data_IF_830688146918
#
_entry.id   IF_830688146918
#
_cell.length_a   1.000
_cell.length_b   1.000
_cell.length_c   1.000
_cell.angle_alpha   90.00
_cell.angle_beta   90.00
_cell.angle_gamma   90.00
#
_symmetry.space_group_name_H-M   'P 1'
#
loop_
_entity.id
_entity.type
_entity.pdbx_description
1 polymer ?
#
# COMPACT_ATOMS: atom_id res chain seq x y z
N UNK A 1 -6.70 14.00 -11.82
CA UNK A 1 -6.05 15.37 -10.48
C UNK A 1 -4.54 14.29 -9.43
N UNK A 2 -3.60 14.72 -9.30
CA UNK A 2 -2.52 13.78 -8.26
C UNK A 2 -3.65 13.55 -7.47
N UNK A 3 -3.51 11.97 -7.06
CA UNK A 3 -3.99 11.39 -5.78
C UNK A 3 -3.61 11.94 -4.39
N UNK A 4 -4.94 11.19 -3.36
CA UNK A 4 -5.06 12.33 -2.21
C UNK A 4 -3.85 12.30 -1.43
N UNK A 5 -3.47 11.23 -0.80
CA UNK A 5 -2.11 11.19 -0.40
C UNK A 5 -1.32 9.78 -0.88
N UNK A 6 -0.48 10.66 -2.01
CA UNK A 6 0.75 9.68 -2.82
C UNK A 6 2.32 9.41 -1.94
N UNK A 7 2.65 8.33 -1.75
CA UNK A 7 3.92 8.31 -1.07
C UNK A 7 5.00 7.36 -2.38
N UNK A 8 5.84 8.01 -2.53
CA UNK A 8 7.26 7.59 -3.77
C UNK A 8 8.35 8.16 -3.27
N UNK A 9 9.20 7.19 -3.60
CA UNK A 9 10.90 7.35 -3.85
C UNK A 9 11.11 8.24 -4.98
N UNK A 10 10.33 8.38 -6.08
CA UNK A 10 11.03 8.35 -7.30
C UNK A 10 11.35 7.15 -8.54
N UNK A 11 11.13 6.19 -8.05
CA UNK A 11 11.20 4.93 -8.73
C UNK A 11 10.29 4.19 -8.76
N UNK A 12 9.37 3.90 -7.41
CA UNK A 12 8.32 3.06 -6.91
C UNK A 12 7.03 4.65 -6.49
N UNK A 13 6.07 4.36 -7.12
CA UNK A 13 5.00 5.38 -6.83
C UNK A 13 3.81 4.44 -6.09
N UNK A 14 3.10 5.04 -4.90
CA UNK A 14 1.71 4.05 -4.74
C UNK A 14 0.26 5.18 -4.25
N UNK A 15 -0.63 5.08 -4.64
CA UNK A 15 -1.84 6.09 -4.63
C UNK A 15 -2.67 5.92 -4.25
N UNK A 16 -3.52 6.33 -3.71
CA UNK A 16 -4.51 5.62 -3.25
C UNK A 16 -5.84 6.64 -2.79
N UNK A 17 -6.79 5.85 -3.78
CA UNK A 17 -8.42 6.26 -3.23
C UNK A 17 -8.58 7.10 -1.90
N UNK A 18 -9.85 8.41 -1.80
CA UNK A 18 -10.28 8.64 -0.63
C UNK A 18 -10.70 7.97 -0.01
N UNK A 19 -11.17 6.33 -0.36
CA UNK A 19 -11.49 5.67 0.59
C UNK A 19 -10.05 4.49 1.30
N UNK A 20 -8.91 5.23 0.81
CA UNK A 20 -7.35 4.50 1.34
C UNK A 20 -7.03 2.99 1.12
N UNK A 21 -7.94 3.08 -0.02
CA UNK A 21 -7.25 1.64 -1.05
C UNK A 21 -6.22 2.27 -2.26
N UNK A 22 -5.46 1.31 -2.72
CA UNK A 22 -4.25 1.40 -3.70
C UNK A 22 -5.01 1.52 -4.53
N UNK A 23 -4.99 2.37 -5.79
CA UNK A 23 -5.62 2.54 -6.89
C UNK A 23 -4.42 1.97 -7.91
N UNK A 24 -3.26 2.93 -7.79
CA UNK A 24 -2.31 2.43 -9.02
C UNK A 24 -0.66 2.79 -8.27
N UNK A 25 0.07 1.84 -8.78
CA UNK A 25 1.42 1.81 -8.61
C UNK A 25 2.10 2.19 -9.43
N UNK A 26 2.84 2.69 -9.71
CA UNK A 26 4.08 2.96 -11.38
C UNK A 26 5.51 2.80 -10.37
N UNK A 27 6.09 2.05 -11.54
CA UNK A 27 7.58 1.26 -11.52
C UNK A 27 8.13 0.61 -12.75
N UNK A 28 9.18 0.66 -12.69
CA UNK A 28 10.30 1.33 -12.48
C UNK A 28 10.28 3.32 -12.48
N UNK A 29 9.61 3.68 -13.55
CA UNK A 29 9.27 4.73 -14.06
C UNK A 29 8.00 5.46 -13.47
N UNK A 30 8.24 6.25 -12.94
CA UNK A 30 6.55 7.51 -12.50
C UNK A 30 6.08 7.78 -13.64
N UNK A 31 4.57 7.60 -13.69
CA UNK A 31 3.58 7.91 -14.58
C UNK A 31 3.68 7.07 -15.81
N UNK A 32 4.71 5.57 -15.87
CA UNK A 32 4.66 5.33 -17.02
C UNK A 32 3.54 3.83 -16.95
N UNK A 33 4.93 3.12 -16.79
CA UNK A 33 3.38 1.80 -16.26
C UNK A 33 2.78 2.06 -14.65
N UNK A 34 2.03 1.92 -15.18
CA UNK A 34 0.95 1.60 -13.95
C UNK A 34 0.35 -0.43 -13.49
N UNK A 35 0.89 -0.56 -12.52
CA UNK A 35 1.15 -2.01 -12.43
C UNK A 35 -0.34 -2.39 -11.80
N UNK A 36 -1.51 -1.49 -11.65
CA UNK A 36 -2.74 -1.59 -11.46
C UNK A 36 -4.04 -1.32 -12.47
N UNK A 37 -3.56 -0.68 -13.13
CA UNK A 37 -4.43 0.01 -14.49
C UNK A 37 -5.66 0.38 -13.81
N UNK A 38 -5.20 1.62 -12.44
CA UNK A 38 -6.46 2.19 -11.60
C UNK A 38 -7.30 0.89 -10.77
N UNK A 39 -7.07 -0.35 -10.96
CA UNK A 39 -7.93 -1.19 -10.28
C UNK A 39 -7.61 -0.93 -8.70
N UNK A 40 -8.38 -1.59 -7.80
CA UNK A 40 -8.57 -1.22 -6.87
C UNK A 40 -7.90 -2.81 -5.71
N UNK A 41 -6.73 -2.13 -5.08
CA UNK A 41 -6.11 -3.56 -4.26
C UNK A 41 -7.50 -3.14 -2.63
N UNK A 42 -7.65 -4.28 -2.32
CA UNK A 42 -8.76 -4.20 -1.50
C UNK A 42 -8.08 -5.15 0.22
N UNK A 43 -8.21 -3.50 1.04
CA UNK A 43 -7.96 -4.21 2.49
C UNK A 43 -9.21 -4.33 3.10
N UNK A 44 -9.06 -5.34 4.13
CA UNK A 44 -10.42 -5.65 4.90
C UNK A 44 -10.08 -5.95 6.09
N UNK A 45 -11.09 -6.07 6.75
CA UNK A 45 -11.09 -6.17 8.14
C UNK A 45 -12.02 -7.25 9.12
N UNK A 46 -11.88 -8.71 9.06
CA UNK A 46 -12.22 -9.75 9.42
C UNK A 46 -12.20 -9.75 10.94
N UNK A 47 -13.83 -9.45 11.53
CA UNK A 47 -14.18 -9.66 13.23
C UNK A 47 -14.84 -10.70 13.52
N UNK A 48 -15.29 -10.86 13.95
CA UNK A 48 -16.66 -11.46 15.28
C UNK A 48 -17.53 -12.51 13.88
N UNK A 49 -17.05 -12.53 12.65
CA UNK A 49 -17.53 -13.54 11.52
C UNK A 49 -17.87 -12.92 10.44
N UNK A 50 -17.50 -11.63 10.46
CA UNK A 50 -17.89 -10.94 9.38
C UNK A 50 -16.87 -10.01 8.20
N UNK A 51 -16.62 -9.52 7.63
CA UNK A 51 -15.35 -8.98 6.88
C UNK A 51 -16.36 -7.23 7.04
N UNK A 52 -15.64 -6.37 6.91
CA UNK A 52 -15.46 -5.08 5.98
C UNK A 52 -14.30 -4.37 5.53
N UNK A 53 -14.24 -4.19 4.00
CA UNK A 53 -13.72 -3.95 3.10
C UNK A 53 -13.39 -2.44 3.10
N UNK A 54 -12.43 -1.41 3.27
CA UNK A 54 -12.07 0.13 3.32
C UNK A 54 -13.27 0.58 2.32
N UNK A 55 -14.13 1.92 2.36
CA UNK A 55 -15.07 1.88 1.73
C UNK A 55 -15.88 3.30 2.66
N UNK A 56 -16.82 3.71 2.05
CA UNK A 56 -17.85 4.69 2.08
C UNK A 56 -17.94 4.31 3.87
N UNK A 57 -18.06 3.89 4.12
CA UNK A 57 -18.57 3.10 5.67
C UNK A 57 -17.37 3.25 6.37
N UNK A 58 -16.39 3.57 6.51
CA UNK A 58 -15.28 3.98 7.11
C UNK A 58 -15.30 5.47 7.10
N UNK A 59 -15.27 6.00 8.45
CA UNK A 59 -14.74 7.58 8.53
C UNK A 59 -13.51 7.70 8.40
N UNK A 60 -12.70 8.24 7.52
CA UNK A 60 -11.87 8.59 7.07
C UNK A 60 -10.84 10.19 7.13
N UNK A 61 -10.00 9.35 7.31
CA UNK A 61 -9.07 11.15 7.82
C UNK A 61 -7.54 10.79 7.28
N UNK A 62 -7.42 11.33 6.19
CA UNK A 62 -6.16 10.88 5.16
C UNK A 62 -5.24 12.20 5.61
N UNK A 63 -4.41 12.02 6.34
CA UNK A 63 -2.83 12.90 6.73
C UNK A 63 -1.30 12.78 6.34
N UNK A 64 -0.97 13.04 6.20
CA UNK A 64 0.71 12.55 6.49
C UNK A 64 1.33 13.00 7.57
N UNK A 65 2.22 12.88 8.52
CA UNK A 65 2.97 13.64 9.40
C UNK A 65 3.60 14.61 8.97
N UNK A 66 4.19 15.32 10.00
CA UNK A 66 5.00 16.61 9.78
C UNK A 66 5.99 16.80 8.98
N UNK A 67 5.90 17.22 7.82
CA UNK A 67 7.13 17.45 6.69
C UNK A 67 7.39 16.04 6.52
N UNK A 68 6.88 14.92 5.99
CA UNK A 68 6.94 13.94 5.71
C UNK A 68 6.15 13.34 4.68
N UNK A 69 6.59 12.32 3.54
CA UNK A 69 6.03 11.68 3.00
C UNK A 69 5.71 10.01 3.58
N UNK A 70 5.18 10.22 4.77
CA UNK A 70 4.73 8.86 6.22
C UNK A 70 3.51 9.31 5.92
N UNK A 71 2.33 8.33 5.94
CA UNK A 71 1.35 9.00 6.07
C UNK A 71 0.72 8.49 7.54
N UNK A 72 -0.28 9.35 8.19
CA UNK A 72 -0.91 9.39 9.40
C UNK A 72 -2.32 9.24 8.83
N UNK A 73 -2.86 8.01 8.99
CA UNK A 73 -4.66 7.71 8.31
C UNK A 73 -5.17 7.28 10.02
N UNK A 74 -6.48 7.67 10.00
CA UNK A 74 -7.38 7.32 10.38
C UNK A 74 -8.50 6.67 9.99
N UNK A 75 -8.97 5.57 10.62
CA UNK A 75 -10.13 4.93 9.39
C UNK A 75 -10.94 4.33 11.24
N UNK A 76 -11.95 4.77 11.30
CA UNK A 76 -12.86 4.65 12.47
C UNK A 76 -14.51 3.57 12.13
N UNK A 77 -14.48 2.48 11.98
CA UNK A 77 -16.02 1.83 12.09
C UNK A 77 -16.81 1.44 13.14
N UNK A 78 -17.60 2.42 13.14
CA UNK A 78 -18.68 2.38 14.10
C UNK A 78 -19.69 1.06 14.36
N UNK A 79 -19.91 0.21 13.47
CA UNK A 79 -20.47 -0.49 13.32
C UNK A 79 -19.38 -2.14 13.71
N UNK A 80 -17.96 -2.05 13.88
CA UNK A 80 -17.07 -2.84 13.65
C UNK A 80 -16.61 -2.51 15.07
N UNK A 81 -16.98 -1.49 15.83
CA UNK A 81 -16.15 -0.80 17.11
C UNK A 81 -15.03 -0.73 16.84
N UNK A 82 -13.88 -0.38 15.82
CA UNK A 82 -12.69 -0.76 15.69
C UNK A 82 -12.48 0.89 14.88
N UNK A 83 -11.15 1.10 15.40
CA UNK A 83 -10.41 2.21 15.00
C UNK A 83 -8.95 1.85 14.23
N UNK A 84 -8.81 1.75 12.72
CA UNK A 84 -7.13 1.43 12.41
C UNK A 84 -6.62 3.17 12.41
N UNK A 85 -5.29 2.62 13.09
CA UNK A 85 -4.63 4.16 12.92
C UNK A 85 -3.09 3.43 11.73
N UNK A 86 -2.85 4.20 10.25
CA UNK A 86 -2.26 3.47 9.89
C UNK A 86 -1.22 4.43 8.95
N UNK A 87 0.28 4.21 8.90
CA UNK A 87 1.25 4.58 8.15
C UNK A 87 2.04 3.74 7.27
N UNK A 88 1.47 5.25 6.35
CA UNK A 88 2.43 4.31 4.90
C UNK A 88 3.38 4.88 4.18
N UNK A 89 4.63 4.07 3.65
CA UNK A 89 5.81 5.28 3.11
C UNK A 89 6.33 4.07 2.03
N UNK A 90 6.81 4.90 0.99
CA UNK A 90 7.95 4.18 0.10
C UNK A 90 9.41 4.55 0.87
N UNK A 91 9.84 3.21 1.16
CA UNK A 91 11.26 3.84 1.65
C UNK A 91 12.31 4.47 0.82
N UNK A 92 12.94 5.51 1.73
CA UNK A 92 13.74 6.69 0.91
C UNK A 92 14.73 6.10 -0.15
N UNK A 93 15.48 4.48 -0.22
CA UNK A 93 16.16 4.05 -0.81
C UNK A 93 15.98 2.39 -1.70
N UNK A 94 14.98 1.91 -0.77
CA UNK A 94 14.44 0.29 -1.50
C UNK A 94 12.96 1.44 -2.57
N UNK A 95 12.99 0.18 -2.97
CA UNK A 95 11.10 -0.11 -3.75
C UNK A 95 11.15 -0.36 -3.11
N UNK A 96 10.61 -0.38 -1.99
CA UNK A 96 9.63 -0.99 -1.44
C UNK A 96 8.21 0.44 -0.42
N UNK A 97 7.12 -0.44 -0.43
CA UNK A 97 6.20 0.23 -0.13
C UNK A 97 5.71 -0.51 1.30
N UNK A 98 5.57 -0.08 2.40
CA UNK A 98 5.14 -0.52 4.41
C UNK A 98 4.28 0.36 4.39
N UNK A 99 3.37 -0.50 5.08
CA UNK A 99 2.33 -0.74 5.93
C UNK A 99 2.69 -0.62 7.35
N UNK A 100 2.04 0.12 8.29
CA UNK A 100 1.80 -0.45 9.59
C UNK A 100 0.12 -0.04 9.98
N UNK A 101 -0.02 -0.66 10.28
CA UNK A 101 -1.94 -1.37 10.55
C UNK A 101 -1.80 -1.27 12.06
N UNK A 102 -2.35 -0.25 12.95
CA UNK A 102 -2.61 -0.78 14.45
C UNK A 102 -4.14 -0.38 14.85
N UNK A 103 -4.80 -1.87 14.99
CA UNK A 103 -6.02 -2.04 15.25
C UNK A 103 -5.95 -1.77 17.04
N UNK A 104 -7.47 -0.93 17.28
CA UNK A 104 -7.99 -0.42 18.78
C UNK A 104 -8.99 -0.91 18.70
N UNK A 105 -8.79 -1.34 19.75
CA UNK A 105 -10.50 -1.70 20.69
C UNK A 105 -11.38 -0.84 21.09
N UNK A 106 -12.20 -0.85 20.10
CA UNK A 106 -13.13 0.77 20.71
C UNK A 106 -14.63 0.48 22.00
N UNK A 107 -14.55 -1.10 22.22
CA UNK A 107 -15.49 -1.58 23.18
C UNK A 107 -15.28 -2.41 24.56
N UNK A 108 -13.74 -2.23 24.84
CA UNK A 108 -13.38 -2.51 25.64
C UNK A 108 -13.23 -4.58 25.66
N UNK A 109 -13.59 -5.02 24.56
CA UNK A 109 -13.92 -6.51 24.23
C UNK A 109 -12.31 -7.02 23.66
N UNK A 110 -11.53 -7.82 24.33
CA UNK A 110 -10.44 -8.86 23.42
C UNK A 110 -11.31 -9.74 22.50
N UNK A 111 -10.88 -9.25 21.43
CA UNK A 111 -11.10 -9.67 20.17
C UNK A 111 -9.49 -9.98 19.06
N UNK A 112 -9.87 -11.48 18.44
CA UNK A 112 -8.97 -11.67 17.36
C UNK A 112 -9.15 -11.02 15.63
N UNK A 113 -8.60 -10.49 15.33
CA UNK A 113 -9.05 -9.46 14.50
C UNK A 113 -8.20 -10.12 12.88
N UNK A 114 -8.70 -10.72 11.67
CA UNK A 114 -7.90 -10.54 10.37
C UNK A 114 -7.53 -9.47 9.96
N UNK A 115 -6.56 -9.81 9.07
CA UNK A 115 -6.72 -8.25 8.16
C UNK A 115 -6.06 -8.84 6.47
N UNK A 116 -6.93 -8.35 5.60
CA UNK A 116 -6.45 -8.74 4.48
C UNK A 116 -6.18 -7.95 3.54
N UNK A 117 -5.68 -8.07 2.82
CA UNK A 117 -4.96 -7.74 1.28
C UNK A 117 -5.14 -8.27 0.30
N UNK A 118 -5.80 -7.40 -0.83
CA UNK A 118 -5.79 -8.69 -1.98
C UNK A 118 -5.02 -7.79 -2.97
N UNK A 119 -4.53 -7.93 -3.69
CA UNK A 119 -3.49 -7.98 -4.67
C UNK A 119 -3.90 -8.03 -6.33
N UNK A 120 -4.61 -7.12 -7.20
CA UNK A 120 -4.76 -6.70 -8.47
C UNK A 120 -4.23 -5.82 -9.16
N UNK A 121 -2.95 -6.85 -9.91
CA UNK A 121 -1.89 -6.90 -10.09
C UNK A 121 -2.49 -7.04 -12.01
N UNK A 122 -2.13 -5.65 -12.75
CA UNK A 122 -2.16 -5.70 -13.93
C UNK A 122 -0.80 -5.40 -14.53
N UNK A 123 0.12 -6.30 -14.41
CA UNK A 123 1.33 -5.65 -15.01
C UNK A 123 1.95 -5.35 -16.10
N UNK A 124 2.44 -4.73 -16.42
CA UNK A 124 2.81 -3.57 -17.81
C UNK A 124 1.65 -2.61 -17.82
N UNK A 125 0.48 -2.56 -17.27
CA UNK A 125 -0.76 -2.10 -17.70
C UNK A 125 -1.24 -3.01 -18.60
N UNK A 126 -1.31 -4.39 -18.19
CA UNK A 126 -1.80 -5.34 -18.79
C UNK A 126 -3.12 -5.89 -18.39
N UNK A 127 -4.01 -6.65 -18.93
CA UNK A 127 -4.93 -7.45 -18.09
C UNK A 127 -4.53 -9.43 -17.93
N UNK A 128 -3.70 -9.91 -19.15
CA UNK A 128 -2.75 -10.60 -19.64
C UNK A 128 -1.49 -11.26 -19.06
N UNK A 129 -1.51 -12.14 -18.29
CA UNK A 129 0.23 -13.10 -18.51
C UNK A 129 0.74 -13.02 -17.13
N UNK A 130 -0.07 -12.11 -16.12
CA UNK A 130 0.28 -11.97 -14.48
C UNK A 130 0.71 -13.60 -14.30
N UNK A 131 1.35 -13.51 -13.37
CA UNK A 131 1.56 -14.99 -12.33
C UNK A 131 2.09 -14.48 -11.11
N UNK A 132 0.69 -15.20 -10.25
CA UNK A 132 1.26 -14.90 -8.91
C UNK A 132 1.49 -16.54 -8.55
N UNK A 133 2.35 -16.57 -7.54
CA UNK A 133 2.88 -17.91 -7.16
C UNK A 133 3.28 -17.10 -5.31
N UNK A 134 3.40 -18.09 -4.39
CA UNK A 134 3.99 -18.37 -2.96
C UNK A 134 5.28 -19.16 -3.54
N UNK A 135 6.42 -17.96 -2.76
CA UNK A 135 7.59 -18.72 -2.85
C UNK A 135 7.49 -18.80 -1.59
N UNK A 136 7.88 -20.31 -1.11
CA UNK A 136 8.47 -20.98 0.37
C UNK A 136 9.70 -20.65 0.78
N UNK A 137 10.61 -19.82 0.27
CA UNK A 137 11.78 -19.09 0.57
C UNK A 137 11.74 -18.24 1.62
N UNK A 138 10.92 -17.17 1.10
CA UNK A 138 10.72 -15.88 1.44
C UNK A 138 9.29 -16.00 1.69
N UNK A 139 8.30 -16.69 2.32
CA UNK A 139 7.32 -16.98 2.64
C UNK A 139 6.40 -15.90 2.30
N UNK A 140 6.12 -15.73 1.39
CA UNK A 140 5.26 -14.38 0.68
C UNK A 140 4.70 -14.95 -1.05
N UNK A 141 4.30 -14.21 -1.11
CA UNK A 141 3.42 -14.36 -2.74
C UNK A 141 4.27 -12.86 -3.43
N UNK A 142 4.86 -13.71 -4.60
CA UNK A 142 4.85 -12.89 -5.70
C UNK A 142 4.26 -12.56 -6.96
N UNK A 143 4.08 -11.86 -7.74
CA UNK A 143 3.57 -11.58 -9.00
C UNK A 143 4.35 -11.00 -10.13
N UNK A 144 4.76 -12.15 -10.98
CA UNK A 144 5.55 -10.99 -12.07
C UNK A 144 5.20 -11.74 -13.23
N UNK A 145 5.57 -10.85 -13.91
CA UNK A 145 5.39 -10.37 -15.61
C UNK A 145 6.71 -10.29 -16.51
N UNK A 146 7.67 -10.86 -17.00
CA UNK A 146 8.78 -10.43 -17.47
C UNK A 146 9.58 -9.89 -16.74
N UNK A 147 10.42 -8.46 -16.63
CA UNK A 147 11.05 -7.94 -16.04
C UNK A 147 10.53 -7.16 -14.88
N UNK A 148 9.10 -7.54 -14.35
CA UNK A 148 8.51 -6.97 -13.28
C UNK A 148 7.98 -7.92 -12.64
N UNK A 149 8.26 -7.83 -11.32
CA UNK A 149 8.29 -8.67 -10.00
C UNK A 149 8.09 -7.44 -8.87
N UNK A 150 6.82 -8.10 -8.17
CA UNK A 150 6.56 -7.76 -7.04
C UNK A 150 6.03 -8.76 -5.72
N UNK A 151 6.80 -8.65 -4.36
CA UNK A 151 7.12 -9.66 -3.53
C UNK A 151 5.79 -8.68 -2.20
N UNK A 152 4.75 -9.53 -1.99
CA UNK A 152 4.18 -9.13 -1.36
C UNK A 152 3.96 -10.07 -0.27
N UNK A 153 3.90 -9.05 1.33
CA UNK A 153 4.14 -9.83 2.78
C UNK A 153 3.75 -9.31 3.72
N UNK A 154 3.13 -9.89 4.67
CA UNK A 154 2.40 -9.22 5.83
C UNK A 154 2.94 -10.06 7.35
N UNK A 155 2.93 -9.17 8.29
CA UNK A 155 3.18 -9.94 9.83
C UNK A 155 2.67 -9.08 10.95
N UNK A 156 2.45 -9.85 11.69
CA UNK A 156 2.22 -9.44 12.88
C UNK A 156 3.02 -8.82 14.26
N UNK A 157 3.30 -8.34 14.96
CA UNK A 157 3.85 -7.86 16.14
C UNK A 157 4.76 -8.81 16.33
N UNK A 158 4.40 -10.37 16.46
CA UNK A 158 4.24 -11.23 17.54
C UNK A 158 5.88 -12.19 16.43
N UNK A 159 5.68 -12.29 15.08
CA UNK A 159 6.91 -12.08 13.97
C UNK A 159 5.81 -13.89 13.54
N UNK A 160 4.96 -13.83 13.31
CA UNK A 160 4.01 -14.72 12.08
C UNK A 160 4.18 -14.30 10.82
N UNK A 161 4.68 -14.76 10.17
CA UNK A 161 4.90 -15.06 8.99
C UNK A 161 3.53 -14.83 8.33
N UNK A 162 3.06 -14.17 6.84
CA UNK A 162 1.38 -13.94 6.10
C UNK A 162 0.55 -15.53 6.59
N UNK A 163 -0.42 -15.33 7.38
CA UNK A 163 -1.03 -16.07 8.29
C UNK A 163 -1.75 -16.95 7.55
N UNK A 164 -2.23 -16.32 6.38
CA UNK A 164 -3.22 -16.93 5.64
C UNK A 164 -2.96 -16.39 3.79
N UNK A 165 -2.56 -17.32 2.58
CA UNK A 165 -2.11 -16.91 1.80
C UNK A 165 -3.36 -17.40 0.78
N UNK A 166 -4.00 -17.29 -0.84
CA UNK A 166 -4.54 -17.61 -1.83
C UNK A 166 -3.66 -16.85 -3.01
N UNK A 167 -3.69 -17.75 -3.58
CA UNK A 167 -3.24 -17.36 -5.13
C UNK A 167 -4.41 -17.58 -5.95
N UNK A 168 -5.04 -16.71 -6.77
CA UNK A 168 -6.43 -17.12 -7.47
C UNK A 168 -6.68 -16.01 -8.73
N UNK A 169 -7.49 -16.05 -9.27
CA UNK A 169 -8.23 -15.65 -10.94
C UNK A 169 -8.99 -14.56 -10.39
N UNK A 170 -8.95 -13.23 -11.30
CA UNK A 170 -9.56 -12.63 -11.01
C UNK A 170 -10.79 -12.25 -11.42
N UNK A 171 -11.74 -11.57 -10.84
CA UNK A 171 -13.30 -11.74 -11.08
C UNK A 171 -13.44 -11.65 -12.57
N UNK A 172 -14.62 -12.33 -13.08
CA UNK A 172 -14.81 -12.73 -14.27
C UNK A 172 -16.41 -13.62 -14.61
N UNK A 173 -16.59 -13.53 -15.42
CA UNK A 173 -17.82 -14.97 -15.73
C UNK A 173 -17.19 -16.14 -15.54
N UNK A 174 -17.82 -17.17 -14.42
CA UNK A 174 -17.62 -18.08 -13.89
C UNK A 174 -16.39 -18.20 -12.88
N UNK A 175 -15.51 -17.10 -12.74
CA UNK A 175 -14.32 -17.21 -11.67
C UNK A 175 -14.79 -16.31 -10.15
N UNK A 176 -14.39 -16.99 -9.11
CA UNK A 176 -13.88 -16.68 -8.20
C UNK A 176 -12.79 -16.03 -7.76
N UNK A 177 -12.47 -14.82 -7.04
CA UNK A 177 -11.75 -14.38 -6.82
C UNK A 177 -11.10 -14.77 -5.22
N UNK A 178 -9.77 -14.90 -4.80
CA UNK A 178 -9.60 -15.00 -3.79
C UNK A 178 -10.36 -14.39 -2.86
N UNK A 179 -10.02 -13.46 -3.03
CA UNK A 179 -10.68 -12.04 -2.00
C UNK A 179 -11.78 -12.33 -1.38
N UNK A 180 -12.94 -13.27 -1.92
CA UNK A 180 -14.14 -14.01 -1.78
C UNK A 180 -14.08 -15.15 -0.57
N UNK A 181 -13.01 -15.88 -0.42
CA UNK A 181 -12.97 -16.38 0.42
C UNK A 181 -12.37 -16.03 2.10
N UNK A 182 -11.75 -14.68 1.91
CA UNK A 182 -11.31 -13.79 2.89
C UNK A 182 -12.93 -13.65 4.04
N UNK A 183 -13.94 -13.36 3.03
CA UNK A 183 -15.58 -12.89 3.48
C UNK A 183 -15.88 -14.10 5.00
N UNK A 184 -15.36 -14.90 4.41
CA UNK A 184 -15.27 -16.27 5.45
C UNK A 184 -14.39 -16.44 6.81
N UNK A 185 -13.13 -15.71 6.36
CA UNK A 185 -12.29 -15.50 7.31
C UNK A 185 -11.09 -16.26 7.16
N UNK A 186 -11.47 -16.55 5.99
CA UNK A 186 -9.67 -18.23 5.35
C UNK A 186 -9.46 -17.95 4.52
N UNK A 187 -8.43 -18.58 3.80
CA UNK A 187 -8.16 -18.53 2.27
C UNK A 187 -8.04 -19.68 2.21
N UNK A 188 -7.97 -20.11 0.71
CA UNK A 188 -7.52 -21.87 0.52
C UNK A 188 -6.25 -22.04 0.10
N UNK A 189 -5.52 -21.46 0.49
CA UNK A 189 -4.25 -22.02 0.23
C UNK A 189 -3.21 -22.15 -1.32
N UNK A 190 -4.51 -21.78 -1.75
CA UNK A 190 -3.92 -21.97 -3.50
C UNK A 190 -2.26 -21.17 -3.83
N UNK A 191 -1.40 -22.37 -3.67
CA UNK A 191 -0.05 -21.77 -4.12
C UNK A 191 0.30 -21.21 -5.48
N UNK A 192 -0.42 -20.96 -6.53
CA UNK A 192 -0.27 -20.13 -7.84
C UNK A 192 -1.55 -20.35 -8.72
N UNK A 193 -1.37 -19.21 -9.39
CA UNK A 193 -2.24 -19.03 -10.38
C UNK A 193 -1.91 -18.21 -11.74
N UNK A 194 -2.50 -18.18 -12.67
CA UNK A 194 -1.74 -17.82 -14.15
C UNK A 194 -2.62 -17.20 -14.77
N UNK A 195 -2.36 -16.24 -15.93
CA UNK A 195 -2.80 -15.24 -16.53
C UNK A 195 -4.05 -14.18 -16.63
N UNK A 196 -4.76 -14.33 -16.08
CA UNK A 196 -5.38 -13.43 -14.86
C UNK A 196 -5.41 -13.42 -13.32
N UNK A 197 -4.02 -13.43 -12.96
CA UNK A 197 -3.91 -13.84 -11.76
C UNK A 197 -4.13 -12.40 -10.92
N UNK A 198 -4.75 -12.89 -9.40
CA UNK A 198 -4.77 -11.99 -8.41
C UNK A 198 -4.34 -13.16 -7.44
N UNK A 199 -4.25 -12.53 -6.02
CA UNK A 199 -3.70 -12.87 -4.74
C UNK A 199 -4.57 -12.06 -3.66
N UNK A 200 -4.61 -12.80 -2.38
CA UNK A 200 -4.99 -12.02 -1.14
C UNK A 200 -4.29 -13.01 -0.05
N UNK A 201 -3.43 -12.14 0.94
CA UNK A 201 -2.35 -11.82 1.59
C UNK A 201 -3.61 -11.89 3.06
N UNK A 202 -2.97 -12.64 4.27
CA UNK A 202 -3.67 -11.97 5.17
C UNK A 202 -2.99 -11.98 6.53
N UNK A 203 -3.24 -11.67 7.54
CA UNK A 203 -2.40 -11.79 9.12
C UNK A 203 -3.42 -11.68 10.14
N UNK A 204 -3.41 -12.57 11.21
CA UNK A 204 -4.03 -12.48 12.90
C UNK A 204 -3.26 -11.49 13.68
N UNK A 205 -3.89 -10.69 14.17
CA UNK A 205 -4.05 -9.83 15.00
C UNK A 205 -4.58 -10.10 16.53
N UNK A 206 -4.00 -9.89 17.63
CA UNK A 206 -4.88 -10.18 18.85
C UNK A 206 -4.99 -8.55 19.26
N UNK A 207 -5.91 -8.14 19.52
CA UNK A 207 -6.51 -6.82 20.27
C UNK A 207 -7.00 -7.34 22.12
N UNK A 208 -6.18 -6.48 22.66
CA UNK A 208 -6.74 -6.60 23.85
C UNK A 208 -7.97 -6.14 24.22
N UNK A 209 -8.57 -6.13 25.32
CA UNK A 209 -10.25 -5.67 25.26
C UNK A 209 -9.50 -3.86 26.05
N UNK A 210 -9.85 -3.52 25.07
CA UNK A 210 -9.62 -1.57 25.70
C UNK A 210 -8.52 -1.09 24.76
N UNK A 211 -7.97 -2.37 24.45
CA UNK A 211 -6.10 -2.26 23.86
C UNK A 211 -6.09 -2.40 22.50
N UNK A 212 -5.09 -2.10 22.04
CA UNK A 212 -4.12 -2.10 20.28
C UNK A 212 -3.29 -3.64 20.25
N UNK A 213 -3.97 -3.75 18.59
CA UNK A 213 -2.80 -4.58 18.03
C UNK A 213 -2.13 -4.30 17.13
N UNK A 214 -0.77 -4.50 16.54
CA UNK A 214 -0.07 -4.25 15.32
C UNK A 214 0.23 -5.33 14.19
N UNK A 215 -0.20 -4.66 13.28
CA UNK A 215 0.70 -5.82 12.30
C UNK A 215 1.09 -4.50 10.87
N UNK A 216 1.61 -5.23 9.87
CA UNK A 216 2.35 -4.71 9.16
C UNK A 216 2.00 -5.45 7.51
N UNK A 217 2.40 -4.50 6.48
CA UNK A 217 2.16 -5.20 5.24
C UNK A 217 3.25 -4.67 4.53
N UNK A 218 3.98 -4.84 3.43
CA UNK A 218 4.92 -4.38 2.28
C UNK A 218 4.74 -4.96 0.60
N UNK A 219 5.03 -3.89 -0.21
CA UNK A 219 4.99 -5.29 -1.53
C UNK A 219 6.59 -3.87 -1.84
N UNK A 220 7.47 -5.27 -2.17
CA UNK A 220 8.87 -4.96 -2.70
C UNK A 220 8.34 -4.86 -4.20
N UNK A 221 9.14 -4.11 -4.83
CA UNK A 221 9.00 -4.04 -6.69
C UNK A 221 10.50 -4.24 -6.24
N UNK A 222 10.81 -4.98 -8.13
CA UNK A 222 12.07 -5.42 -8.57
C UNK A 222 11.60 -5.20 -10.28
N UNK A 223 12.92 -5.37 -11.01
CA UNK A 223 13.17 -5.79 -11.89
C UNK A 223 13.36 -7.45 -12.52
N UNK A 224 13.67 -8.38 -11.12
CA UNK A 224 13.62 -9.66 -11.04
C UNK A 224 13.22 -10.46 -10.06
N UNK A 225 13.75 -11.68 -9.65
CA UNK A 225 13.26 -12.28 -8.22
C UNK A 225 14.47 -12.09 -6.97
N UNK A 226 15.40 -11.67 -7.56
CA UNK A 226 16.44 -11.54 -6.58
C UNK A 226 16.60 -10.40 -5.95
N UNK A 227 15.82 -8.71 -6.75
CA UNK A 227 15.77 -8.01 -6.06
C UNK A 227 14.71 -7.78 -5.20
N UNK A 228 13.62 -8.39 -5.65
CA UNK A 228 12.39 -8.56 -4.36
C UNK A 228 12.44 -9.54 -2.90
N UNK A 229 13.31 -10.67 -3.63
CA UNK A 229 14.01 -11.09 -2.34
C UNK A 229 15.20 -10.16 -1.44
N UNK A 230 16.25 -9.70 -2.16
CA UNK A 230 17.04 -8.91 -1.40
C UNK A 230 15.87 -7.83 -0.90
N UNK A 231 15.19 -7.04 -1.15
CA UNK A 231 14.50 -6.18 -0.39
C UNK A 231 13.88 -6.71 0.77
N UNK A 232 12.98 -7.65 0.61
CA UNK A 232 12.15 -8.29 1.59
C UNK A 232 13.19 -9.14 2.86
N UNK A 233 13.97 -9.45 1.97
CA UNK A 233 15.18 -9.52 3.80
C UNK A 233 15.71 -7.78 4.46
N UNK A 234 16.02 -7.39 4.00
CA UNK A 234 16.04 -6.21 4.20
C UNK A 234 14.92 -5.47 5.23
N UNK A 235 13.64 -5.75 4.73
CA UNK A 235 12.80 -5.05 5.23
C UNK A 235 12.22 -5.96 6.59
N UNK A 236 12.76 -7.81 6.73
CA UNK A 236 12.65 -8.60 7.53
C UNK A 236 13.81 -8.11 8.48
N UNK A 237 14.90 -7.91 8.62
CA UNK A 237 16.22 -7.44 9.29
C UNK A 237 15.80 -5.84 9.74
N UNK A 238 15.72 -5.11 9.36
CA UNK A 238 15.49 -3.57 9.67
C UNK A 238 14.30 -3.52 10.19
N UNK A 239 13.26 -3.86 9.90
CA UNK A 239 12.19 -4.17 10.27
C UNK A 239 11.06 -2.77 9.57
N UNK A 240 9.74 -3.44 9.07
CA UNK A 240 8.71 -2.19 8.62
C UNK A 240 8.56 -0.70 9.93
N UNK A 241 8.72 -1.03 10.80
CA UNK A 241 8.67 0.06 11.82
C UNK A 241 10.49 1.06 11.93
N UNK A 242 11.01 0.50 11.38
CA UNK A 242 12.54 0.95 11.26
C UNK A 242 12.79 1.59 9.82
N UNK A 243 12.40 0.75 8.46
CA UNK A 243 11.97 1.75 7.47
C UNK A 243 11.17 3.17 7.48
N UNK A 244 10.06 2.72 7.97
CA UNK A 244 8.83 4.08 8.38
C UNK A 244 9.92 4.67 9.13
N UNK A 245 10.31 4.99 10.05
CA UNK A 245 11.37 5.83 10.66
C UNK A 245 12.17 6.21 9.98
N UNK A 246 12.97 5.69 9.47
CA UNK A 246 14.59 6.11 8.47
C UNK A 246 13.75 6.77 7.80
N UNK A 247 12.67 6.63 6.76
CA UNK A 247 11.96 7.57 6.03
C UNK A 247 11.55 8.78 6.86
N UNK A 248 10.57 8.78 7.31
CA UNK A 248 10.44 10.00 8.40
C UNK A 248 11.80 10.90 8.45
N UNK A 249 12.76 10.31 9.12
CA UNK A 249 14.11 11.38 9.43
C UNK A 249 14.35 11.58 7.90
N UNK A 250 14.47 10.56 7.07
CA UNK A 250 14.77 11.50 5.43
C UNK A 250 13.96 12.69 5.22
N UNK A 251 12.58 12.28 5.28
CA UNK A 251 11.87 13.24 4.36
C UNK A 251 11.78 14.91 5.23
N UNK A 252 12.22 14.43 6.28
CA UNK A 252 12.10 15.71 7.11
C UNK A 252 13.36 16.85 6.86
N UNK A 253 14.85 15.90 7.00
CA UNK A 253 15.58 16.72 6.49
C UNK A 253 15.83 16.88 5.26
N UNK A 254 15.33 16.64 4.04
CA UNK A 254 15.04 16.73 2.63
C UNK A 254 14.24 18.13 2.54
N UNK A 255 13.00 18.09 3.35
CA UNK A 255 12.22 19.45 3.02
C UNK A 255 12.80 20.57 3.64
N UNK A 256 13.83 20.45 4.99
CA UNK A 256 14.48 21.20 5.48
C UNK A 256 15.67 22.16 5.02
N UNK A 257 16.15 21.23 4.02
CA UNK A 257 17.66 20.94 3.96
C UNK A 257 18.29 22.58 3.72
N UNK A 258 16.87 22.94 3.16
CA UNK A 258 17.74 24.84 3.10
C UNK A 258 17.07 25.58 4.20
N UNK A 259 17.76 26.33 4.31
CA UNK A 259 16.94 27.49 5.60
C UNK A 259 16.07 28.14 4.72
N UNK A 260 14.74 28.22 4.53
CA UNK A 260 13.98 29.23 3.98
C UNK A 260 13.17 30.18 4.95
N UNK A 261 13.20 32.02 4.77
CA UNK A 261 12.51 32.38 5.82
C UNK A 261 11.09 33.07 4.91
N UNK A 262 10.12 32.99 5.85
CA UNK A 262 8.48 33.01 5.25
C UNK A 262 8.32 34.52 5.61
N UNK A 263 9.29 35.38 6.59
CA UNK A 263 8.78 36.47 7.29
C UNK A 263 7.75 36.71 7.47
N UNK A 264 6.87 37.04 7.67
CA UNK A 264 5.61 37.73 8.51
C UNK A 264 4.09 36.24 8.10
N UNK A 265 4.63 35.70 7.25
CA UNK A 265 3.54 34.76 6.98
C UNK A 265 3.27 33.75 8.45
N UNK A 266 2.15 33.34 8.53
CA UNK A 266 1.39 32.12 9.31
C UNK A 266 2.42 30.88 9.22
N UNK A 267 2.57 29.66 10.29
CA UNK A 267 3.60 28.77 9.79
C UNK A 267 2.92 28.26 9.30
N UNK A 268 1.10 27.85 8.97
CA UNK A 268 -0.39 27.27 8.35
C UNK A 268 0.29 27.08 6.76
N UNK A 269 1.42 28.90 6.39
CA UNK A 269 1.52 28.70 5.32
C UNK A 269 3.04 27.94 4.40
N UNK A 270 3.89 28.36 5.65
CA UNK A 270 5.13 27.35 5.19
C UNK A 270 4.80 25.58 5.63
N UNK A 271 3.51 25.05 6.20
CA UNK A 271 3.49 23.81 6.22
C UNK A 271 2.93 23.17 5.12
N UNK A 272 2.07 23.86 4.39
CA UNK A 272 1.31 23.97 3.24
C UNK A 272 2.77 24.11 2.16
N UNK A 273 3.11 24.98 1.80
CA UNK A 273 4.50 24.95 0.97
C UNK A 273 5.32 23.36 1.16
N UNK A 274 5.95 23.55 2.13
CA UNK A 274 6.97 22.04 2.89
C UNK A 274 6.05 20.96 2.20
N UNK A 275 4.66 20.62 2.66
CA UNK A 275 4.05 19.51 1.97
C UNK A 275 3.76 19.59 0.53
N UNK A 276 3.56 20.43 -0.15
CA UNK A 276 3.26 20.41 -1.59
C UNK A 276 5.16 20.49 -1.99
N UNK A 277 5.89 20.78 -1.98
CA UNK A 277 7.51 20.21 -2.16
C UNK A 277 7.26 18.57 -2.06
N UNK A 278 6.77 17.94 -1.34
CA UNK A 278 7.14 16.83 -0.93
C UNK A 278 5.94 16.27 -1.87
N UNK A 279 4.48 16.42 -2.00
CA UNK A 279 3.59 15.89 -3.18
C UNK A 279 3.95 16.08 -4.54
N UNK A 280 4.98 17.38 -4.87
CA UNK A 280 5.50 17.38 -6.14
C UNK A 280 6.88 16.36 -6.46
N UNK A 281 7.53 16.25 -5.33
CA UNK A 281 8.54 15.33 -5.26
C UNK A 281 8.05 14.05 -5.59
N UNK A 282 6.52 12.77 -5.34
CA UNK A 282 6.25 11.95 -5.67
C UNK A 282 6.14 12.11 -7.32
N UNK A 283 5.84 13.16 -7.75
CA UNK A 283 5.59 13.40 -9.22
C UNK A 283 6.80 13.23 -10.22
N UNK A 284 7.93 13.13 -9.32
CA UNK A 284 9.49 13.09 -9.98
C UNK A 284 10.08 11.96 -10.22
N UNK A 285 9.99 11.81 -11.56
CA UNK A 285 11.17 10.29 -11.82
C UNK A 285 12.65 10.69 -11.61
N UNK A 286 13.48 9.79 -10.65
CA UNK A 286 14.52 9.89 -10.41
C UNK A 286 15.66 10.06 -11.75
N UNK A 287 15.18 9.89 -13.14
CA UNK A 287 15.54 10.22 -14.04
C UNK A 287 15.36 11.43 -14.54
N UNK A 288 14.53 12.16 -14.40
CA UNK A 288 14.55 13.32 -14.58
C UNK A 288 12.80 14.06 -15.04
N UNK A 289 11.96 12.86 -15.39
CA UNK A 289 10.90 13.54 -15.60
C UNK A 289 10.04 14.09 -15.18
N UNK A 290 9.31 15.37 -14.79
CA UNK A 290 8.10 15.16 -13.98
C UNK A 290 6.66 15.66 -14.70
N UNK A 291 6.45 14.46 -14.03
CA UNK A 291 4.96 14.21 -14.78
C UNK A 291 3.29 15.60 -14.03
N UNK A 292 2.93 15.92 -15.09
CA UNK A 292 1.89 16.58 -14.51
C UNK A 292 0.80 16.08 -13.44
N UNK A 293 0.28 14.94 -13.47
CA UNK A 293 -0.55 14.30 -12.12
C UNK A 293 -0.79 12.38 -12.66
N UNK A 294 -0.05 11.70 -11.92
CA UNK A 294 -0.60 10.35 -11.75
C UNK A 294 -1.59 10.00 -11.02
N UNK A 295 -2.92 9.61 -12.40
CA UNK A 295 -4.38 9.62 -11.49
C UNK A 295 -5.47 8.68 -12.72
N UNK A 296 -5.62 7.34 -12.71
CA UNK A 296 -5.74 6.61 -13.42
C UNK A 296 -7.51 6.90 -13.53
N UNK A 297 -8.22 7.54 -12.66
CA UNK A 297 -9.71 8.27 -12.98
C UNK A 297 -9.78 9.05 -14.59
N UNK A 298 -8.91 9.73 -14.58
CA UNK A 298 -9.81 9.58 -16.06
C UNK A 298 -9.52 9.28 -16.95
N UNK A 299 -8.83 8.42 -17.16
CA UNK A 299 -8.81 7.19 -18.06
C UNK A 299 -9.82 6.08 -18.42
N UNK A 300 -10.66 6.05 -16.98
CA UNK A 300 -12.45 5.75 -17.22
C UNK A 300 -13.33 6.15 -17.60
N UNK A 301 -12.47 7.55 -17.25
CA UNK A 301 -14.17 8.60 -17.83
C UNK A 301 -13.88 9.17 -19.32
N UNK A 302 -12.60 9.91 -19.57
CA UNK A 302 -12.20 10.43 -20.64
C UNK A 302 -11.17 9.77 -21.87
N UNK A 303 -10.33 8.38 -21.46
CA UNK A 303 -10.04 7.43 -22.14
C UNK A 303 -7.93 8.17 -22.29
N UNK A 304 -7.94 9.16 -21.29
CA UNK A 304 -6.88 9.96 -21.37
C UNK A 304 -6.39 9.65 -20.08
N UNK A 305 -4.75 10.42 -19.60
CA UNK A 305 -4.51 10.28 -18.77
C UNK A 305 -3.31 11.86 -18.29
N UNK A 306 -3.55 12.06 -17.13
CA UNK A 306 -2.29 12.89 -17.05
C UNK A 306 -0.66 12.76 -16.41
N UNK A 307 -0.83 11.42 -16.85
CA UNK A 307 0.51 10.69 -16.55
C UNK A 307 1.69 11.44 -17.96
N UNK A 308 1.58 12.21 -18.25
CA UNK A 308 2.71 12.85 -19.71
C UNK A 308 3.51 13.72 -18.49
N UNK A 309 5.10 13.80 -19.56
CA UNK A 309 5.90 15.45 -19.38
C UNK A 309 5.43 16.26 -20.47
N UNK A 310 5.02 17.17 -20.09
CA UNK A 310 4.51 18.54 -20.96
C UNK A 310 5.53 19.10 -21.04
#
# INVERSE_FOLDING_TARGET
>A
MPRDIPVSNGNLLVNFDASYRIRDIFFPWIGLENHTRGNEFRFGIWVDGSISWMGPEWETDLRYRDDTLVTQVSLRSSALALELRCQDTVDCYLDVYVRRIEVIDLQGRAREVKIFFNQDFNLYGNEIGDTAYYDPHTRSVIHYERNRYFLVNCRNSRGSVVDYFSCGVKEGPGRQPSWKEAEEGELGGRPVSWGHAESTVGVRVHVPAGGSGTAFYWLAAGQCYEEVVHINGVVCEKTPSGLIRRTADYWQAWVRKEPRSFGDLPSSVADVFNRSLLILRTQIDNRGAIIAANDSDIERFGGDTYSYMW
#
